data_IF_803071357999
#
_entry.id   IF_803071357999
#
_cell.length_a   1.000
_cell.length_b   1.000
_cell.length_c   1.000
_cell.angle_alpha   90.00
_cell.angle_beta   90.00
_cell.angle_gamma   90.00
#
_symmetry.space_group_name_H-M   'P 1'
#
loop_
_entity.id
_entity.type
_entity.pdbx_description
1 polymer ?
#
# COMPACT_ATOMS: atom_id res chain seq x y z
N UNK A 1 11.94 17.53 25.29
CA UNK A 1 12.28 17.60 24.12
C UNK A 1 11.73 16.73 22.90
N UNK A 2 10.86 16.76 21.99
CA UNK A 2 10.05 15.82 21.56
C UNK A 2 11.17 15.35 20.22
N UNK A 3 11.11 14.38 20.32
CA UNK A 3 11.95 13.79 19.11
C UNK A 3 11.24 12.68 18.25
N UNK A 4 11.53 12.32 16.64
CA UNK A 4 10.67 11.31 15.58
C UNK A 4 11.87 10.40 15.09
N UNK A 5 11.20 9.84 14.70
CA UNK A 5 11.98 8.35 14.30
C UNK A 5 11.38 8.69 12.84
N UNK A 6 11.85 7.94 11.40
CA UNK A 6 11.27 8.10 10.35
C UNK A 6 11.29 6.80 9.74
N UNK A 7 10.85 6.37 9.18
CA UNK A 7 10.51 4.89 8.62
C UNK A 7 10.18 5.16 6.66
N UNK A 8 11.01 4.82 5.55
CA UNK A 8 10.34 4.39 4.42
C UNK A 8 10.20 2.87 3.79
N UNK A 9 8.59 3.09 3.49
CA UNK A 9 8.04 1.52 3.27
C UNK A 9 8.13 1.69 1.41
N UNK A 10 8.15 0.51 0.70
CA UNK A 10 8.23 0.86 -0.63
C UNK A 10 7.00 -0.28 -0.95
N UNK A 11 5.75 0.09 -1.68
CA UNK A 11 4.48 -0.77 -2.11
C UNK A 11 4.68 -1.07 -3.37
N UNK A 12 5.45 -2.47 -4.00
CA UNK A 12 5.14 -2.48 -4.90
C UNK A 12 3.62 -2.07 -5.84
N UNK A 13 4.13 -2.28 -7.03
CA UNK A 13 2.57 -1.97 -8.09
C UNK A 13 1.76 -3.21 -8.07
N UNK A 14 2.43 -4.16 -8.01
CA UNK A 14 1.80 -5.42 -7.91
C UNK A 14 0.36 -5.47 -6.49
N UNK A 15 0.66 -5.25 -5.98
CA UNK A 15 -0.44 -5.14 -4.51
C UNK A 15 -0.85 -3.75 -4.96
N UNK A 16 -1.55 -3.18 -5.93
CA UNK A 16 -2.40 -2.72 -6.19
C UNK A 16 -3.60 -2.89 -7.38
N UNK A 17 -3.23 -4.66 -7.46
CA UNK A 17 -3.39 -4.69 -8.72
C UNK A 17 -3.99 -7.05 -8.54
N UNK A 18 -4.97 -7.48 -8.98
CA UNK A 18 -5.37 -8.61 -8.56
C UNK A 18 -5.51 -9.19 -10.15
N UNK A 19 -5.36 -10.51 -10.52
CA UNK A 19 -5.37 -11.29 -11.18
C UNK A 19 -6.75 -11.98 -11.42
N UNK A 20 -7.89 -11.85 -12.14
CA UNK A 20 -9.11 -12.53 -12.39
C UNK A 20 -8.90 -13.35 -13.50
N UNK A 21 -10.24 -14.68 -13.27
CA UNK A 21 -10.56 -15.05 -14.71
C UNK A 21 -11.38 -14.67 -15.33
N UNK A 22 -11.53 -14.61 -16.61
CA UNK A 22 -12.75 -14.41 -17.27
C UNK A 22 -12.80 -15.44 -18.01
N UNK A 23 -13.99 -15.65 -18.55
CA UNK A 23 -14.77 -17.10 -18.95
C UNK A 23 -15.36 -16.79 -19.85
N UNK A 24 -15.60 -17.40 -21.42
CA UNK A 24 -16.33 -17.42 -21.81
C UNK A 24 -18.06 -18.10 -22.11
N UNK A 25 -18.33 -18.45 -22.20
CA UNK A 25 -20.08 -19.42 -22.67
C UNK A 25 -19.36 -20.52 -23.30
N UNK A 26 -18.35 -20.62 -24.18
CA UNK A 26 -17.42 -21.35 -24.83
C UNK A 26 -16.48 -22.36 -24.14
N UNK A 27 -16.73 -21.75 -22.62
CA UNK A 27 -15.55 -22.94 -21.68
C UNK A 27 -14.06 -22.13 -21.57
N UNK A 28 -13.77 -20.98 -22.86
CA UNK A 28 -12.37 -20.21 -23.11
C UNK A 28 -12.00 -19.37 -21.60
N UNK A 29 -11.10 -20.24 -21.13
CA UNK A 29 -10.98 -18.75 -19.47
C UNK A 29 -9.34 -18.07 -20.07
N UNK A 30 -9.79 -16.89 -19.77
CA UNK A 30 -8.03 -16.03 -19.94
C UNK A 30 -8.20 -15.27 -18.29
N UNK A 31 -6.99 -15.27 -18.14
CA UNK A 31 -6.17 -14.48 -16.62
C UNK A 31 -6.05 -13.06 -16.90
N UNK A 32 -6.69 -12.04 -16.50
CA UNK A 32 -6.62 -10.57 -16.86
C UNK A 32 -5.54 -9.86 -15.17
N UNK A 33 -4.82 -9.10 -15.52
CA UNK A 33 -5.04 -7.83 -14.18
C UNK A 33 -5.41 -6.76 -14.54
N UNK A 34 -5.96 -6.77 -13.59
CA UNK A 34 -7.09 -5.87 -13.19
C UNK A 34 -6.74 -5.20 -11.96
N UNK A 35 -6.84 -3.47 -12.03
CA UNK A 35 -6.80 -2.97 -10.63
C UNK A 35 -7.61 -2.90 -9.57
N UNK A 36 -6.45 -3.03 -8.43
CA UNK A 36 -7.78 -3.56 -7.20
C UNK A 36 -8.34 -2.13 -6.39
N UNK A 37 -9.45 -1.96 -5.71
CA UNK A 37 -9.46 -0.44 -5.31
C UNK A 37 -8.45 0.01 -4.42
N UNK A 38 -7.61 0.63 -5.05
CA UNK A 38 -6.64 1.41 -4.65
C UNK A 38 -6.77 2.04 -3.46
N UNK A 39 -8.12 2.96 -2.99
CA UNK A 39 -7.94 3.07 -1.80
C UNK A 39 -8.26 2.47 -0.17
N UNK A 40 -9.26 0.93 -0.97
CA UNK A 40 -9.16 0.01 0.16
C UNK A 40 -7.55 -0.49 0.52
N UNK A 41 -6.99 -0.02 -0.44
CA UNK A 41 -5.21 -0.80 -0.40
C UNK A 41 -4.64 -0.13 0.56
N UNK A 42 -4.68 1.26 -0.08
CA UNK A 42 -4.08 2.57 1.16
C UNK A 42 -4.44 2.29 2.11
N UNK A 43 -5.93 2.68 2.76
CA UNK A 43 -6.39 2.72 3.81
C UNK A 43 -5.78 1.76 4.82
N UNK A 44 -5.74 -0.03 4.26
CA UNK A 44 -5.32 -0.74 4.82
C UNK A 44 -3.54 -0.40 5.50
N UNK A 45 -2.67 -0.01 4.33
CA UNK A 45 -1.74 0.24 4.43
C UNK A 45 -1.61 1.34 5.81
N UNK A 46 -2.00 2.34 5.96
CA UNK A 46 -2.14 3.51 6.77
C UNK A 46 -2.63 3.07 8.39
N UNK A 47 -3.84 2.18 8.41
CA UNK A 47 -4.47 1.72 9.25
C UNK A 47 -3.41 0.84 9.95
N UNK A 48 -2.80 -0.16 9.28
CA UNK A 48 -1.60 -1.06 10.21
C UNK A 48 -0.37 -0.41 10.37
N UNK A 49 0.16 0.55 9.65
CA UNK A 49 0.79 1.36 10.29
C UNK A 49 0.72 2.40 11.68
N UNK A 50 -0.40 3.09 11.85
CA UNK A 50 -1.68 3.70 12.28
C UNK A 50 -1.09 3.12 13.76
N UNK A 51 -1.36 1.86 13.55
CA UNK A 51 -1.71 1.09 14.85
C UNK A 51 -0.64 0.48 15.59
N UNK A 52 0.65 0.90 14.93
CA UNK A 52 2.36 0.46 14.93
C UNK A 52 2.60 2.09 15.34
N UNK A 53 1.46 2.90 15.80
CA UNK A 53 2.32 4.26 16.16
C UNK A 53 2.68 5.17 15.05
N UNK A 54 2.69 4.54 13.49
CA UNK A 54 3.29 5.89 12.36
C UNK A 54 2.34 6.73 12.12
N UNK A 55 2.94 7.92 11.67
CA UNK A 55 1.96 8.87 10.84
C UNK A 55 2.80 9.19 9.84
N UNK A 56 1.61 9.31 8.89
CA UNK A 56 1.91 9.18 7.38
C UNK A 56 2.22 11.13 6.85
N UNK A 57 3.92 10.82 6.30
CA UNK A 57 4.25 12.19 5.92
C UNK A 57 3.67 12.86 5.06
N UNK A 58 4.26 12.07 3.63
CA UNK A 58 4.30 12.14 2.55
C UNK A 58 3.59 10.52 1.78
N UNK A 59 3.38 10.66 0.58
CA UNK A 59 3.50 9.18 0.05
C UNK A 59 3.61 9.61 -1.80
N UNK A 60 4.40 9.10 -2.95
CA UNK A 60 5.08 9.01 -3.71
C UNK A 60 4.51 8.07 -4.49
N UNK A 61 3.63 8.27 -5.66
CA UNK A 61 3.44 7.73 -6.70
C UNK A 61 4.05 7.28 -7.69
N UNK A 62 4.52 6.01 -8.21
CA UNK A 62 5.53 6.31 -9.40
C UNK A 62 4.80 4.74 -10.46
N UNK A 63 5.67 4.44 -11.38
CA UNK A 63 5.15 3.11 -12.12
C UNK A 63 5.10 1.92 -11.54
N UNK A 64 6.44 2.15 -10.41
CA UNK A 64 6.56 0.87 -9.74
C UNK A 64 6.37 0.47 -8.98
N UNK A 65 5.49 1.33 -8.41
CA UNK A 65 4.54 1.36 -6.78
C UNK A 65 4.50 2.34 -6.36
N UNK A 66 4.16 2.55 -4.80
CA UNK A 66 4.03 3.85 -3.76
C UNK A 66 5.32 3.50 -3.49
N UNK A 67 5.69 4.87 -2.52
CA UNK A 67 6.67 5.11 -1.60
C UNK A 67 6.05 5.76 -0.40
N UNK A 68 6.20 5.48 0.76
CA UNK A 68 5.30 5.80 1.81
C UNK A 68 6.88 6.45 2.65
N UNK A 69 6.41 7.65 3.35
CA UNK A 69 7.37 8.09 4.58
C UNK A 69 6.53 8.54 6.11
N UNK A 70 7.16 7.51 6.76
CA UNK A 70 6.47 7.76 8.02
C UNK A 70 7.11 8.44 8.68
N UNK A 71 6.65 8.76 9.86
CA UNK A 71 7.58 9.52 11.25
C UNK A 71 6.62 8.89 12.25
N UNK A 72 7.35 8.40 13.35
CA UNK A 72 6.83 7.89 14.66
C UNK A 72 7.40 8.86 15.95
N UNK A 73 6.85 9.24 17.01
CA UNK A 73 7.73 9.50 18.57
C UNK A 73 8.11 8.44 18.60
N UNK A 74 9.25 9.09 19.10
CA UNK A 74 10.62 8.73 20.22
C UNK A 74 10.04 8.49 21.35
N UNK A 75 9.21 7.09 21.70
CA UNK A 75 9.41 7.24 23.60
C UNK A 75 10.83 7.94 24.58
N UNK A 76 10.43 8.35 25.20
CA UNK A 76 11.79 8.62 26.18
C UNK A 76 11.43 7.65 27.20
N UNK A 77 11.93 6.92 27.71
CA UNK A 77 11.86 6.10 28.87
C UNK A 77 12.47 7.05 30.42
#
# INVERSE_FOLDING_TARGET
>A
MKTFEYEITQHPAENFRQLVYFCTETGECSLHDVPRDQTAVLTGILNERGQQGWALVQVSFGKDGVMAFWKRKVQEN
#
